data_IF_254875747721
#
_entry.id   IF_254875747721
#
_cell.length_a   1.000
_cell.length_b   1.000
_cell.length_c   1.000
_cell.angle_alpha   90.00
_cell.angle_beta   90.00
_cell.angle_gamma   90.00
#
_symmetry.space_group_name_H-M   'P 1'
#
loop_
_entity.id
_entity.type
_entity.pdbx_description
1 polymer ?
#
# COMPACT_ATOMS: atom_id res chain seq x y z
N UNK A 1 28.06 20.53 -1.26
CA UNK A 1 27.32 20.45 -2.57
C UNK A 1 26.25 20.22 -2.62
N UNK A 2 25.20 20.63 -2.77
CA UNK A 2 23.88 20.56 -3.52
C UNK A 2 24.04 19.36 -5.06
N UNK A 3 23.62 18.20 -5.04
CA UNK A 3 23.67 17.91 -6.50
C UNK A 3 23.34 18.98 -7.63
N UNK A 4 23.57 18.56 -8.67
CA UNK A 4 23.38 19.84 -10.22
C UNK A 4 22.23 19.11 -11.10
N UNK A 5 21.92 17.79 -10.81
CA UNK A 5 21.49 17.11 -11.51
C UNK A 5 20.56 16.26 -10.78
N UNK A 6 19.31 15.66 -11.12
CA UNK A 6 18.08 14.61 -10.40
C UNK A 6 18.45 13.69 -11.61
N UNK A 7 18.86 12.28 -11.80
CA UNK A 7 18.48 12.09 -12.68
C UNK A 7 17.01 10.93 -12.21
N UNK A 8 15.92 10.60 -13.23
CA UNK A 8 14.58 10.51 -13.33
C UNK A 8 14.27 9.79 -13.89
N UNK A 9 12.98 9.02 -13.79
CA UNK A 9 12.16 8.42 -14.57
C UNK A 9 10.54 8.93 -14.99
N UNK A 10 10.83 9.66 -16.07
CA UNK A 10 9.94 10.63 -16.27
C UNK A 10 8.53 10.04 -17.13
N UNK A 11 7.38 9.57 -16.57
CA UNK A 11 6.55 8.99 -17.29
C UNK A 11 5.98 10.20 -17.74
N UNK A 12 6.03 9.87 -19.44
CA UNK A 12 5.19 11.11 -20.47
C UNK A 12 4.13 10.58 -21.05
N UNK A 13 3.20 9.62 -20.43
CA UNK A 13 2.14 8.92 -20.54
C UNK A 13 2.24 7.59 -21.08
N UNK A 14 0.89 7.23 -21.28
CA UNK A 14 0.88 5.85 -20.85
C UNK A 14 2.10 5.07 -21.95
N UNK A 15 2.67 3.81 -21.33
CA UNK A 15 3.33 3.15 -21.88
C UNK A 15 5.16 4.21 -22.21
N UNK A 16 5.32 5.05 -21.27
CA UNK A 16 6.51 5.79 -21.89
C UNK A 16 7.01 6.47 -20.50
N UNK A 17 7.89 6.00 -20.35
CA UNK A 17 9.11 6.10 -19.60
C UNK A 17 10.46 6.74 -20.13
N UNK A 18 11.23 7.52 -19.71
CA UNK A 18 12.05 8.42 -20.11
C UNK A 18 12.73 8.55 -19.27
N UNK A 19 14.26 7.74 -19.24
CA UNK A 19 15.10 8.71 -17.82
C UNK A 19 15.79 10.09 -18.70
N UNK A 20 15.69 10.51 -17.85
CA UNK A 20 16.35 12.32 -17.76
C UNK A 20 16.62 12.77 -16.32
N UNK A 21 17.64 14.03 -16.96
CA UNK A 21 18.77 14.63 -16.18
C UNK A 21 17.22 15.75 -15.39
N UNK A 22 16.55 15.87 -14.16
CA UNK A 22 15.77 16.98 -13.82
C UNK A 22 16.87 17.78 -12.98
N UNK A 23 16.36 19.46 -13.57
CA UNK A 23 16.82 20.19 -12.80
C UNK A 23 16.52 20.04 -11.02
N UNK A 24 16.95 20.46 -10.40
CA UNK A 24 16.76 20.62 -9.06
C UNK A 24 16.50 21.71 -8.38
N UNK A 25 15.03 22.08 -8.10
CA UNK A 25 14.65 23.15 -7.87
C UNK A 25 15.09 24.09 -6.82
N UNK A 26 16.09 25.50 -6.55
CA UNK A 26 16.09 25.62 -4.91
C UNK A 26 14.94 26.00 -4.48
N UNK A 27 13.69 26.06 -4.72
CA UNK A 27 12.72 26.56 -4.29
C UNK A 27 12.32 25.18 -3.31
N UNK A 28 12.69 24.18 -2.94
CA UNK A 28 12.20 22.77 -2.60
C UNK A 28 12.78 23.16 -0.81
N UNK A 29 12.03 23.35 -0.17
CA UNK A 29 12.67 23.35 1.39
C UNK A 29 13.05 22.17 2.00
N UNK A 30 12.58 21.12 1.07
CA UNK A 30 13.13 19.51 1.90
C UNK A 30 13.32 18.75 0.76
N UNK A 31 14.72 18.52 0.21
CA UNK A 31 15.59 17.68 -0.48
C UNK A 31 15.85 17.09 0.20
N UNK A 32 15.63 15.57 -0.12
CA UNK A 32 15.53 13.95 -0.18
C UNK A 32 16.20 13.16 -1.25
N UNK A 33 17.66 12.17 -0.46
CA UNK A 33 17.92 11.25 -1.75
C UNK A 33 17.19 10.49 -1.04
N UNK A 34 16.50 9.56 -2.57
CA UNK A 34 15.91 8.27 -2.76
C UNK A 34 16.95 7.27 -2.52
N UNK A 35 16.68 6.13 -1.65
CA UNK A 35 17.54 5.13 -1.21
C UNK A 35 16.67 3.98 -2.09
N UNK A 36 14.91 3.62 -1.91
CA UNK A 36 14.70 2.86 -2.54
C UNK A 36 13.34 3.36 -2.53
N UNK A 37 12.68 2.80 -3.84
CA UNK A 37 10.97 3.04 -4.14
C UNK A 37 10.55 1.81 -4.49
N UNK A 38 9.52 1.04 -4.16
CA UNK A 38 9.10 -0.14 -4.45
C UNK A 38 7.84 0.74 -5.74
N UNK A 39 7.49 -0.56 -6.57
CA UNK A 39 7.05 -0.18 -7.80
C UNK A 39 5.31 -0.91 -7.40
N UNK A 40 4.39 -0.36 -6.88
CA UNK A 40 2.83 -0.02 -6.41
C UNK A 40 2.13 -0.79 -7.83
N UNK A 41 1.20 -1.90 -7.78
CA UNK A 41 -0.11 -1.90 -8.67
C UNK A 41 -0.61 -0.53 -9.15
N UNK A 42 -0.48 0.27 -7.91
CA UNK A 42 -1.43 1.63 -8.93
C UNK A 42 -0.42 2.00 -9.84
N UNK A 43 0.83 1.99 -9.57
CA UNK A 43 2.03 2.64 -10.70
C UNK A 43 2.17 1.98 -11.60
N UNK A 44 1.59 0.47 -12.14
CA UNK A 44 1.40 0.08 -13.17
C UNK A 44 0.21 0.17 -14.03
N UNK A 45 -1.03 0.05 -13.06
CA UNK A 45 -2.00 1.09 -13.82
C UNK A 45 -1.89 2.19 -14.40
N UNK A 46 -1.58 3.46 -14.05
CA UNK A 46 -1.26 4.86 -14.48
C UNK A 46 -0.24 4.42 -15.43
N UNK A 47 0.68 3.82 -15.37
CA UNK A 47 1.89 3.27 -16.44
C UNK A 47 1.06 2.72 -17.83
N UNK A 48 0.04 1.92 -17.83
CA UNK A 48 -0.66 1.65 -18.66
C UNK A 48 -1.80 2.17 -18.99
N UNK A 49 -2.77 2.78 -18.09
CA UNK A 49 -3.92 3.38 -18.53
C UNK A 49 -3.75 4.68 -18.44
N UNK A 50 -3.18 5.70 -18.19
CA UNK A 50 -3.12 6.81 -17.30
C UNK A 50 -4.28 6.83 -16.28
N UNK A 51 -4.10 7.79 -15.54
CA UNK A 51 -5.22 8.26 -14.42
C UNK A 51 -5.72 9.51 -14.61
N UNK A 52 -7.12 10.33 -13.88
CA UNK A 52 -7.38 11.37 -13.60
C UNK A 52 -6.62 12.58 -12.94
N UNK A 53 -6.06 11.72 -12.02
CA UNK A 53 -5.19 12.89 -11.16
C UNK A 53 -3.46 13.14 -11.63
N UNK A 54 -2.90 12.16 -12.39
CA UNK A 54 -2.15 12.40 -13.47
C UNK A 54 -1.72 12.54 -14.42
N UNK A 55 -1.17 13.77 -13.98
CA UNK A 55 -0.94 15.00 -15.60
C UNK A 55 1.17 14.79 -15.54
N UNK A 56 0.94 14.04 -16.86
CA UNK A 56 2.58 13.93 -17.71
C UNK A 56 2.74 15.17 -18.08
N UNK A 57 4.28 15.66 -18.13
CA UNK A 57 5.00 14.59 -17.72
C UNK A 57 5.65 15.16 -16.08
N UNK A 58 6.05 13.81 -15.70
CA UNK A 58 5.78 12.99 -14.11
C UNK A 58 6.67 12.08 -14.05
N UNK A 59 7.46 12.37 -12.73
CA UNK A 59 8.10 11.01 -11.87
C UNK A 59 6.98 10.34 -10.94
N UNK A 60 6.50 9.22 -11.13
CA UNK A 60 6.25 8.48 -10.55
C UNK A 60 6.66 7.57 -9.43
N UNK A 61 6.11 6.91 -8.55
CA UNK A 61 6.32 6.40 -7.01
C UNK A 61 6.35 6.80 -5.77
N UNK A 62 5.63 6.31 -5.09
CA UNK A 62 4.98 6.92 -3.82
C UNK A 62 5.34 6.23 -2.99
N UNK A 63 6.11 4.42 -2.64
CA UNK A 63 6.33 3.78 -1.76
C UNK A 63 7.46 3.71 -1.73
N UNK A 64 8.33 5.02 -0.55
CA UNK A 64 9.56 5.39 -0.84
C UNK A 64 10.00 5.73 0.54
N UNK A 65 11.39 5.22 0.69
CA UNK A 65 12.35 5.37 1.68
C UNK A 65 14.07 5.90 0.91
N UNK A 66 14.04 6.76 1.90
CA UNK A 66 14.77 8.27 1.64
C UNK A 66 16.14 8.51 2.39
N UNK A 67 16.96 9.50 2.29
CA UNK A 67 18.22 10.37 3.50
C UNK A 67 17.51 11.74 3.35
N UNK A 68 17.56 12.00 4.53
CA UNK A 68 17.56 13.46 4.85
C UNK A 68 18.91 14.21 4.50
N UNK A 69 18.28 14.94 3.24
CA UNK A 69 20.20 16.14 2.88
C UNK A 69 20.46 17.78 3.54
N UNK A 70 19.38 17.83 4.62
CA UNK A 70 19.67 18.75 5.45
C UNK A 70 19.01 18.20 7.01
N UNK A 71 19.24 19.19 8.41
CA UNK A 71 18.63 19.02 9.10
C UNK A 71 16.93 19.63 9.37
N UNK A 72 16.15 18.63 9.39
CA UNK A 72 14.41 19.45 9.12
C UNK A 72 13.73 19.39 10.89
N UNK A 73 13.35 20.50 10.74
CA UNK A 73 12.07 20.65 12.22
C UNK A 73 11.22 20.77 11.77
N UNK A 74 10.61 19.90 12.69
CA UNK A 74 9.24 19.66 12.23
C UNK A 74 8.20 20.15 13.42
N UNK A 75 6.72 20.20 13.30
CA UNK A 75 5.86 21.53 14.00
C UNK A 75 5.74 21.26 15.62
N UNK A 76 6.57 19.75 15.98
CA UNK A 76 6.15 19.69 17.27
C UNK A 76 7.16 19.62 17.88
N UNK A 77 8.25 20.57 17.27
CA UNK A 77 9.86 20.97 17.87
C UNK A 77 11.18 20.15 17.52
N UNK A 78 10.10 18.61 16.91
CA UNK A 78 11.35 17.36 16.89
C UNK A 78 11.88 17.90 15.51
N UNK A 79 13.64 17.55 15.92
CA UNK A 79 14.30 17.49 15.04
C UNK A 79 14.59 16.16 14.47
N UNK A 80 14.88 16.08 12.83
CA UNK A 80 15.28 15.09 12.32
C UNK A 80 16.89 15.53 11.85
N UNK A 81 18.32 14.92 11.99
CA UNK A 81 19.08 15.64 11.58
C UNK A 81 19.40 15.14 10.64
N UNK A 82 20.19 15.82 9.95
CA UNK A 82 21.06 15.41 8.25
C UNK A 82 21.11 14.22 8.21
N UNK A 83 21.60 13.48 7.28
CA UNK A 83 22.08 12.03 6.85
C UNK A 83 21.12 11.20 7.92
N UNK A 84 19.63 11.04 8.08
CA UNK A 84 18.98 10.21 8.64
C UNK A 84 17.99 9.88 7.61
N UNK A 85 17.94 8.14 8.16
CA UNK A 85 17.09 7.39 6.69
C UNK A 85 15.57 7.26 7.36
N UNK A 86 14.70 7.71 6.45
CA UNK A 86 13.53 8.23 6.71
C UNK A 86 12.40 7.75 5.38
N UNK A 87 11.19 7.42 5.90
CA UNK A 87 10.16 7.29 4.99
C UNK A 87 8.95 8.36 5.05
N UNK A 88 8.55 8.46 3.86
CA UNK A 88 7.68 9.41 3.20
C UNK A 88 6.28 9.50 3.03
N UNK A 89 5.10 10.14 3.72
CA UNK A 89 3.98 9.66 3.50
C UNK A 89 3.35 10.33 2.26
N UNK A 90 3.22 9.73 1.12
CA UNK A 90 2.89 10.57 -0.07
C UNK A 90 1.34 11.52 0.05
N UNK A 91 0.98 11.81 1.53
CA UNK A 91 -0.48 12.49 1.24
C UNK A 91 0.08 14.06 1.66
N UNK A 92 -0.31 14.92 0.47
CA UNK A 92 -0.85 16.08 0.46
C UNK A 92 -2.01 17.20 0.51
N UNK A 93 -2.21 17.01 2.12
CA UNK A 93 -3.71 17.66 2.29
C UNK A 93 -3.67 19.12 2.59
N UNK A 94 -4.52 19.78 2.49
CA UNK A 94 -5.15 21.29 1.98
C UNK A 94 -5.05 21.90 3.37
N UNK A 95 -4.90 21.17 4.33
CA UNK A 95 -4.69 21.64 6.01
C UNK A 95 -5.81 22.52 6.18
N UNK A 96 -6.75 22.96 5.49
CA UNK A 96 -7.65 23.59 5.67
C UNK A 96 -9.64 23.08 5.73
N UNK A 97 -9.83 21.87 5.27
CA UNK A 97 -11.07 21.49 5.26
C UNK A 97 -11.44 20.32 6.37
N UNK A 98 -12.34 20.28 6.95
CA UNK A 98 -13.04 19.14 7.57
C UNK A 98 -12.43 18.52 7.92
N UNK A 99 -11.89 17.57 6.85
CA UNK A 99 -10.98 16.27 7.38
C UNK A 99 -9.69 16.17 7.90
N UNK A 100 -9.06 17.22 7.48
CA UNK A 100 -7.73 17.53 7.90
C UNK A 100 -7.85 18.63 9.41
N UNK A 101 -8.99 19.16 9.92
CA UNK A 101 -9.38 19.22 11.36
C UNK A 101 -9.19 18.00 12.09
N UNK A 102 -9.75 17.28 11.45
CA UNK A 102 -9.80 16.18 12.60
C UNK A 102 -8.27 15.07 12.14
N UNK A 103 -7.95 14.87 11.44
CA UNK A 103 -6.71 14.04 11.19
C UNK A 103 -6.46 13.03 9.90
N UNK A 104 -8.02 13.53 9.39
CA UNK A 104 -8.05 12.26 8.90
C UNK A 104 -7.28 12.99 7.12
N UNK A 105 -5.88 12.74 7.00
CA UNK A 105 -5.65 13.58 5.68
C UNK A 105 -5.69 13.15 4.55
N UNK A 106 -5.88 11.39 4.79
CA UNK A 106 -6.01 10.68 3.14
C UNK A 106 -7.83 11.01 2.69
N UNK A 107 -8.51 11.44 3.48
CA UNK A 107 -10.18 12.16 3.32
C UNK A 107 -10.17 13.32 2.57
N UNK A 108 -8.96 14.00 2.77
CA UNK A 108 -8.79 15.02 2.41
C UNK A 108 -9.43 15.81 1.02
N UNK A 109 -10.44 16.66 1.01
CA UNK A 109 -11.08 17.48 -0.36
C UNK A 109 -10.24 17.75 -1.05
N UNK A 110 -8.59 18.29 -1.34
CA UNK A 110 -8.15 18.66 -2.17
C UNK A 110 -7.03 17.82 -1.76
N UNK A 111 -7.11 16.26 -1.71
CA UNK A 111 -5.68 15.95 -1.95
C UNK A 111 -5.27 15.64 -2.54
N UNK A 112 -3.86 16.26 -2.68
CA UNK A 112 -2.84 15.71 -3.80
C UNK A 112 -1.75 14.88 -2.99
N UNK A 113 -1.00 13.89 -3.97
CA UNK A 113 -0.22 12.97 -3.22
C UNK A 113 0.97 12.82 -4.15
N UNK A 114 2.57 12.59 -3.95
CA UNK A 114 3.64 12.61 -4.15
C UNK A 114 3.34 10.90 -5.64
N UNK A 115 4.20 11.01 -6.30
CA UNK A 115 4.31 10.34 -7.10
C UNK A 115 3.05 10.30 -8.04
N UNK A 116 2.01 11.13 -7.84
CA UNK A 116 0.72 11.37 -8.81
C UNK A 116 0.86 12.48 -9.23
N UNK A 117 0.41 13.48 -7.90
CA UNK A 117 -0.26 15.10 -8.91
C UNK A 117 1.27 16.04 -8.24
N UNK A 118 2.15 15.11 -7.62
CA UNK A 118 3.57 15.94 -7.56
C UNK A 118 4.90 14.85 -8.34
N UNK A 119 5.82 15.24 -8.32
CA UNK A 119 6.91 14.31 -8.52
C UNK A 119 6.98 13.29 -7.86
N UNK A 120 7.44 12.28 -7.91
CA UNK A 120 7.72 10.19 -7.00
C UNK A 120 9.28 10.29 -6.75
N UNK A 121 9.13 8.99 -6.23
CA UNK A 121 10.46 8.42 -5.72
C UNK A 121 11.47 7.67 -6.58
N UNK A 122 10.96 7.66 -8.12
CA UNK A 122 11.53 6.62 -9.67
C UNK A 122 12.61 8.09 -9.77
N UNK A 123 13.28 8.56 -8.84
CA UNK A 123 14.34 9.68 -9.13
C UNK A 123 15.72 9.14 -7.98
N UNK A 124 17.02 10.01 -8.18
CA UNK A 124 17.91 10.08 -7.71
C UNK A 124 17.60 11.32 -6.19
N UNK A 125 16.60 12.07 -6.17
CA UNK A 125 16.48 12.74 -5.47
C UNK A 125 14.95 13.53 -5.66
N UNK A 126 14.44 13.42 -4.09
CA UNK A 126 12.76 14.26 -3.78
C UNK A 126 12.22 15.20 -3.53
N UNK A 127 11.53 16.30 -3.99
CA UNK A 127 11.50 16.79 -3.10
C UNK A 127 10.09 17.41 -2.87
N UNK A 128 10.14 17.32 -1.13
CA UNK A 128 8.71 17.02 -0.28
C UNK A 128 8.63 18.44 0.07
N UNK A 129 7.21 18.90 -0.41
CA UNK A 129 6.36 19.94 -0.18
C UNK A 129 6.17 19.91 1.54
N UNK A 130 6.48 21.36 1.67
CA UNK A 130 6.47 22.09 3.13
C UNK A 130 5.44 21.12 4.25
N UNK A 131 3.92 21.17 3.58
CA UNK A 131 2.74 20.17 3.93
C UNK A 131 3.32 18.67 4.38
N UNK A 132 4.32 18.15 3.82
CA UNK A 132 4.49 16.85 4.35
C UNK A 132 5.07 17.15 5.63
N UNK A 133 5.86 18.18 6.04
CA UNK A 133 6.51 18.64 7.28
C UNK A 133 5.51 18.53 8.62
N UNK A 134 4.54 19.24 7.84
CA UNK A 134 3.48 20.37 9.09
C UNK A 134 2.35 18.63 9.11
N UNK A 135 2.57 17.87 8.75
CA UNK A 135 1.55 16.32 8.97
C UNK A 135 2.75 15.41 9.63
N UNK A 136 3.83 15.32 9.77
CA UNK A 136 4.98 15.10 10.37
C UNK A 136 4.99 13.89 9.39
N UNK A 137 4.35 13.80 8.35
CA UNK A 137 4.29 12.77 6.74
C UNK A 137 6.45 12.51 6.46
N UNK A 138 7.23 12.91 7.41
CA UNK A 138 8.23 12.24 7.40
C UNK A 138 8.94 11.50 8.43
N UNK A 139 9.15 10.45 8.47
CA UNK A 139 9.05 9.21 9.83
C UNK A 139 10.67 8.85 9.21
N UNK A 140 11.60 9.19 11.07
CA UNK A 140 12.78 8.37 10.76
C UNK A 140 12.43 6.92 10.83
N UNK A 141 13.51 5.89 10.48
CA UNK A 141 13.51 4.67 10.50
C UNK A 141 14.72 4.19 11.30
N UNK A 142 14.75 3.09 11.63
CA UNK A 142 15.65 2.15 12.62
C UNK A 142 16.27 1.54 12.04
N UNK A 143 17.72 1.45 12.48
CA UNK A 143 19.54 0.42 11.44
C UNK A 143 18.74 -0.62 11.31
N UNK A 144 17.79 -1.54 11.95
CA UNK A 144 17.40 -2.58 11.93
C UNK A 144 16.46 -2.83 10.24
N UNK A 145 15.80 -1.83 9.77
CA UNK A 145 15.18 -1.85 8.90
C UNK A 145 16.20 -1.61 7.38
N UNK A 146 15.84 -2.59 6.61
CA UNK A 146 16.67 -1.86 5.26
C UNK A 146 16.08 -0.86 4.89
N UNK A 147 16.69 -0.37 3.63
CA UNK A 147 15.81 0.87 2.52
C UNK A 147 15.02 -0.21 2.09
N UNK A 148 14.88 -0.95 1.60
CA UNK A 148 13.79 -2.12 0.42
C UNK A 148 12.52 -1.97 1.47
N UNK A 149 12.90 -3.01 3.14
CA UNK A 149 11.73 -3.31 3.85
C UNK A 149 11.39 -1.89 4.01
N UNK A 150 11.69 -0.30 4.13
CA UNK A 150 11.62 0.82 4.45
C UNK A 150 10.37 1.44 3.53
N UNK A 151 10.71 0.90 1.87
CA UNK A 151 10.02 1.55 0.95
C UNK A 151 7.98 0.57 0.92
N UNK A 152 8.20 -0.50 1.78
CA UNK A 152 7.01 -1.20 1.62
C UNK A 152 6.02 -0.68 3.34
N UNK A 153 6.97 -0.04 4.07
CA UNK A 153 6.02 0.48 5.33
C UNK A 153 4.73 1.39 4.84
N UNK A 154 4.58 1.86 3.80
CA UNK A 154 3.57 2.69 3.19
C UNK A 154 2.49 1.91 3.28
N UNK A 155 2.11 1.05 2.02
CA UNK A 155 2.05 -0.22 1.84
C UNK A 155 1.02 -0.67 2.93
N UNK A 156 1.88 -1.66 4.02
CA UNK A 156 1.91 -1.89 5.18
C UNK A 156 0.80 -0.92 6.14
N UNK A 157 1.44 0.57 6.01
CA UNK A 157 0.24 1.76 6.94
C UNK A 157 -0.90 1.31 6.58
N UNK A 158 -1.04 1.31 4.70
CA UNK A 158 -2.65 1.22 4.40
C UNK A 158 -3.40 -0.11 4.85
N UNK A 159 -2.72 -1.01 4.93
CA UNK A 159 -3.14 -2.48 5.77
C UNK A 159 -3.86 -2.29 6.75
N UNK A 160 -2.99 -1.82 7.43
CA UNK A 160 -3.34 -1.31 8.97
C UNK A 160 -4.39 -0.34 9.35
N UNK A 161 -4.68 0.86 8.15
CA UNK A 161 -5.50 1.88 8.27
C UNK A 161 -7.14 1.11 7.90
N UNK A 162 -6.77 0.04 6.88
CA UNK A 162 -7.87 -0.71 6.99
C UNK A 162 -8.22 -1.48 8.23
N UNK A 163 -7.52 -2.15 8.73
CA UNK A 163 -7.98 -2.96 9.71
C UNK A 163 -8.37 -2.34 11.40
N UNK A 164 -7.96 -0.67 11.23
CA UNK A 164 -8.24 -0.12 12.43
C UNK A 164 -9.40 0.72 12.50
N UNK A 165 -9.73 1.30 11.12
CA UNK A 165 -10.98 1.62 10.73
C UNK A 165 -12.27 0.92 11.32
N UNK A 166 -12.55 -0.17 11.51
CA UNK A 166 -13.54 -1.33 11.87
C UNK A 166 -13.89 -1.92 13.15
N UNK A 167 -12.41 -1.30 13.92
CA UNK A 167 -12.62 -1.48 15.15
C UNK A 167 -12.90 -3.12 15.53
N UNK A 168 -12.55 -3.78 14.97
CA UNK A 168 -13.19 -5.78 14.62
C UNK A 168 -12.13 -6.29 15.51
N UNK A 169 -12.86 -6.91 16.19
CA UNK A 169 -12.02 -8.15 17.57
C UNK A 169 -11.72 -9.15 16.44
N UNK A 170 -10.76 -9.64 15.96
CA UNK A 170 -10.69 -10.67 15.26
C UNK A 170 -10.13 -12.17 15.78
N UNK A 171 -9.31 -11.51 17.21
CA UNK A 171 -9.13 -12.84 17.97
C UNK A 171 -9.57 -13.90 18.15
N UNK A 172 -9.62 -15.22 17.47
CA UNK A 172 -9.84 -16.34 17.52
C UNK A 172 -10.82 -16.22 16.43
N UNK A 173 -11.49 -15.21 15.75
CA UNK A 173 -12.42 -15.17 14.35
C UNK A 173 -11.84 -15.46 13.31
N UNK A 174 -12.54 -15.77 12.03
CA UNK A 174 -11.98 -16.38 10.95
C UNK A 174 -11.95 -14.69 9.70
N UNK A 175 -10.75 -14.71 9.57
CA UNK A 175 -10.34 -13.58 8.63
C UNK A 175 -9.94 -13.94 7.62
N UNK A 176 -10.44 -13.47 6.34
CA UNK A 176 -10.56 -14.45 4.93
C UNK A 176 -9.95 -13.00 4.02
N UNK A 177 -9.17 -13.86 3.40
CA UNK A 177 -8.00 -12.44 2.22
C UNK A 177 -8.75 -12.87 1.36
N UNK A 178 -9.41 -12.34 0.03
CA UNK A 178 -9.08 -12.77 -1.57
C UNK A 178 -8.01 -11.97 -2.26
N UNK A 179 -7.25 -12.14 -2.32
CA UNK A 179 -6.14 -11.76 -3.20
C UNK A 179 -4.39 -12.39 -2.53
N UNK A 180 -3.68 -13.64 -3.17
CA UNK A 180 -2.29 -13.78 -2.94
C UNK A 180 -1.11 -13.14 -3.73
N UNK A 181 -1.40 -11.60 -3.77
CA UNK A 181 -0.64 -10.54 -3.99
C UNK A 181 0.02 -10.26 -2.36
N UNK A 182 1.17 -9.08 -2.65
CA UNK A 182 1.82 -9.06 -1.83
C UNK A 182 0.98 -7.76 -0.72
N UNK A 183 0.24 -7.21 -0.54
CA UNK A 183 -1.49 -6.64 -0.17
C UNK A 183 -1.73 -7.88 0.76
N UNK A 184 -2.34 -8.68 0.08
CA UNK A 184 -3.31 -9.97 0.25
C UNK A 184 -1.87 -10.50 1.95
N UNK A 185 -0.14 -10.88 1.41
CA UNK A 185 -0.02 -11.29 2.34
C UNK A 185 0.94 -10.40 3.43
N UNK A 186 0.74 -9.15 3.36
CA UNK A 186 0.68 -8.15 4.38
C UNK A 186 -0.74 -7.82 5.42
N UNK A 187 -1.81 -8.11 4.99
CA UNK A 187 -2.95 -8.42 5.13
C UNK A 187 -3.27 -9.98 5.98
N UNK A 188 -2.42 -10.56 5.74
CA UNK A 188 -2.48 -12.06 6.38
C UNK A 188 -1.63 -12.08 7.85
N UNK A 189 -0.46 -10.85 7.67
CA UNK A 189 0.50 -10.61 8.61
C UNK A 189 -0.12 -9.89 10.01
N UNK A 190 -1.01 -9.25 9.35
CA UNK A 190 -1.45 -8.30 10.02
C UNK A 190 -2.50 -9.39 11.09
N UNK A 191 -3.70 -9.75 10.52
CA UNK A 191 -4.40 -10.70 10.90
C UNK A 191 -4.06 -11.74 11.94
N UNK A 192 -2.50 -12.09 11.39
CA UNK A 192 -1.36 -13.50 12.64
C UNK A 192 -1.36 -12.50 13.60
N UNK A 193 -1.02 -11.23 13.81
CA UNK A 193 -0.85 -10.34 14.94
C UNK A 193 -1.88 -10.57 16.05
N UNK A 194 -2.64 -9.89 15.45
CA UNK A 194 -4.13 -10.16 16.30
C UNK A 194 -4.73 -11.39 16.66
N UNK A 195 -4.41 -12.53 16.18
CA UNK A 195 -4.61 -14.04 16.47
C UNK A 195 -5.85 -14.25 16.04
N UNK A 196 -6.22 -14.16 15.02
CA UNK A 196 -7.13 -14.38 14.08
C UNK A 196 -6.58 -15.93 13.37
N UNK A 197 -7.55 -16.48 13.18
CA UNK A 197 -7.89 -17.67 12.28
C UNK A 197 -7.47 -17.28 10.70
N UNK A 198 -6.89 -17.41 9.66
CA UNK A 198 -6.64 -16.79 8.25
C UNK A 198 -6.83 -17.88 7.50
N UNK A 199 -7.29 -17.34 6.38
CA UNK A 199 -7.97 -18.23 5.38
C UNK A 199 -7.66 -17.16 4.12
N UNK A 200 -6.57 -17.61 2.98
CA UNK A 200 -6.01 -16.92 2.14
C UNK A 200 -6.37 -17.84 0.62
N UNK A 201 -7.18 -16.87 -0.26
CA UNK A 201 -7.42 -17.18 -1.39
C UNK A 201 -7.05 -16.84 -2.57
N UNK A 202 -5.97 -17.40 -3.12
CA UNK A 202 -5.52 -16.90 -4.35
C UNK A 202 -5.80 -17.51 -5.69
N UNK A 203 -5.13 -17.07 -6.97
CA UNK A 203 -5.01 -17.84 -8.30
C UNK A 203 -3.66 -18.36 -8.30
N UNK A 204 -2.77 -17.75 -7.58
CA UNK A 204 -1.04 -17.99 -8.11
C UNK A 204 -0.73 -19.40 -6.82
N UNK A 205 -0.12 -20.55 -7.16
CA UNK A 205 0.19 -21.75 -6.60
C UNK A 205 1.65 -21.35 -5.76
N UNK A 206 2.36 -20.69 -6.02
CA UNK A 206 3.43 -20.41 -5.32
C UNK A 206 3.49 -19.19 -4.60
N UNK A 207 2.32 -17.95 -4.78
CA UNK A 207 2.00 -17.38 -3.77
C UNK A 207 1.62 -17.72 -2.47
N UNK A 208 0.44 -18.30 -2.91
CA UNK A 208 -0.19 -19.29 -1.62
C UNK A 208 0.95 -20.69 -0.65
N UNK A 209 2.03 -21.04 -1.53
CA UNK A 209 3.01 -21.40 -1.13
C UNK A 209 3.48 -20.88 -0.09
N UNK A 210 3.74 -19.25 -0.48
CA UNK A 210 4.31 -18.22 0.24
C UNK A 210 3.15 -18.10 1.45
N UNK A 211 1.79 -17.95 1.28
CA UNK A 211 0.87 -17.60 2.47
C UNK A 211 1.00 -18.37 3.29
N UNK A 212 1.17 -20.10 3.20
CA UNK A 212 1.26 -20.89 4.24
C UNK A 212 2.31 -20.89 4.76
N UNK A 213 3.71 -20.26 4.30
CA UNK A 213 5.23 -20.53 4.98
C UNK A 213 4.70 -19.67 6.05
N UNK A 214 4.09 -17.87 5.68
CA UNK A 214 3.84 -16.64 6.81
C UNK A 214 2.94 -17.46 8.15
N UNK A 215 2.15 -18.04 7.55
CA UNK A 215 1.30 -19.05 8.86
C UNK A 215 -0.35 -18.99 8.54
N UNK A 216 -0.27 -18.81 6.94
CA UNK A 216 -1.87 -18.91 7.18
C UNK A 216 -2.52 -20.50 7.46
N UNK A 217 -3.74 -20.02 8.14
CA UNK A 217 -4.66 -21.60 8.88
C UNK A 217 -4.95 -22.28 7.57
N UNK A 218 -5.05 -21.61 6.54
CA UNK A 218 -5.48 -21.85 5.52
C UNK A 218 -5.20 -21.50 3.96
N UNK A 219 -5.07 -21.86 2.94
CA UNK A 219 -4.85 -21.67 1.70
C UNK A 219 -5.77 -22.09 0.53
N UNK A 220 -6.50 -21.54 -0.37
CA UNK A 220 -7.25 -21.71 -1.46
C UNK A 220 -6.83 -21.61 -2.69
N UNK A 221 -6.72 -22.59 -3.23
CA UNK A 221 -6.49 -21.26 -5.14
C UNK A 221 -8.00 -21.89 -5.31
N UNK A 222 -8.40 -20.43 -5.99
CA UNK A 222 -9.75 -20.26 -6.62
C UNK A 222 -9.82 -20.41 -7.94
N UNK A 223 -10.22 -21.69 -8.32
CA UNK A 223 -10.44 -22.43 -9.88
C UNK A 223 -12.08 -22.77 -9.87
N UNK A 224 -12.49 -22.87 -9.09
CA UNK A 224 -13.81 -22.65 -8.97
C UNK A 224 -14.75 -21.93 -7.50
N UNK A 225 -15.49 -20.87 -7.67
CA UNK A 225 -16.00 -19.92 -6.62
C UNK A 225 -17.10 -20.55 -5.70
N UNK A 226 -17.95 -21.43 -6.07
CA UNK A 226 -18.95 -22.25 -5.65
C UNK A 226 -18.39 -22.93 -4.67
N UNK A 227 -17.39 -24.10 -5.21
CA UNK A 227 -16.65 -24.96 -4.84
C UNK A 227 -16.17 -24.23 -3.32
N UNK A 228 -15.67 -23.24 -3.61
CA UNK A 228 -14.58 -22.53 -2.65
C UNK A 228 -15.57 -21.55 -1.40
N UNK A 229 -16.98 -21.29 -1.70
CA UNK A 229 -17.42 -21.04 -0.76
C UNK A 229 -17.85 -22.33 0.19
N UNK A 230 -18.09 -23.16 -0.78
CA UNK A 230 -18.49 -24.52 0.11
C UNK A 230 -17.24 -24.83 1.50
N UNK A 231 -16.51 -25.01 0.49
CA UNK A 231 -15.09 -25.18 1.45
C UNK A 231 -15.14 -24.13 2.71
N UNK A 232 -14.98 -22.85 2.46
CA UNK A 232 -15.16 -21.96 3.43
C UNK A 232 -15.62 -22.29 4.86
N UNK A 233 -16.86 -22.22 4.00
CA UNK A 233 -18.23 -22.41 5.24
C UNK A 233 -18.12 -23.71 5.55
N UNK A 234 -17.51 -24.95 5.37
CA UNK A 234 -17.57 -26.25 5.83
C UNK A 234 -16.29 -25.63 7.28
N UNK A 235 -15.39 -25.04 6.69
CA UNK A 235 -14.10 -25.03 7.51
C UNK A 235 -14.30 -24.50 8.48
N UNK A 236 -15.11 -23.46 8.67
CA UNK A 236 -15.42 -22.21 9.90
C UNK A 236 -16.79 -22.66 10.22
N UNK A 237 -17.24 -23.76 10.16
CA UNK A 237 -18.52 -24.46 10.79
C UNK A 237 -19.51 -23.77 10.61
N UNK A 238 -19.79 -22.87 9.22
CA UNK A 238 -20.89 -22.35 8.69
C UNK A 238 -20.74 -20.77 9.29
N UNK A 239 -20.05 -20.25 9.90
CA UNK A 239 -19.65 -19.46 10.93
C UNK A 239 -19.56 -18.09 9.75
N UNK A 240 -18.30 -18.14 8.50
CA UNK A 240 -17.59 -17.67 7.99
C UNK A 240 -17.13 -16.96 7.64
N UNK A 241 -16.21 -15.44 7.63
CA UNK A 241 -15.16 -14.81 8.25
C UNK A 241 -15.99 -13.23 8.72
N UNK A 242 -15.87 -13.16 9.85
CA UNK A 242 -15.73 -12.20 10.65
C UNK A 242 -15.24 -10.57 9.99
N UNK A 243 -13.68 -11.09 9.55
CA UNK A 243 -13.57 -9.97 8.26
C UNK A 243 -13.19 -10.32 6.96
N UNK A 244 -13.72 -10.27 6.13
CA UNK A 244 -13.35 -10.56 4.84
C UNK A 244 -12.83 -8.90 3.71
N UNK A 245 -11.55 -9.53 3.68
CA UNK A 245 -10.46 -8.40 2.94
C UNK A 245 -10.71 -8.64 1.11
N UNK A 246 -11.25 -8.03 0.82
CA UNK A 246 -11.27 -7.93 -1.07
C UNK A 246 -9.63 -7.15 -1.44
N UNK A 247 -8.43 -8.04 -1.33
CA UNK A 247 -7.50 -7.39 -1.73
C UNK A 247 -6.96 -7.77 -3.23
N UNK A 248 -7.95 -7.67 -4.17
CA UNK A 248 -7.19 -7.60 -5.51
C UNK A 248 -8.63 -6.75 -6.35
N UNK A 249 -8.28 -6.40 -7.73
CA UNK A 249 -9.17 -5.56 -8.26
C UNK A 249 -10.56 -6.25 -9.41
N UNK A 250 -10.17 -7.47 -8.97
CA UNK A 250 -11.27 -7.98 -9.58
C UNK A 250 -12.45 -8.16 -9.17
N UNK A 251 -13.62 -7.68 -9.73
CA UNK A 251 -15.12 -7.29 -9.15
C UNK A 251 -15.15 -9.00 -8.53
N UNK A 252 -15.46 -9.96 -9.23
CA UNK A 252 -15.94 -11.18 -9.10
C UNK A 252 -15.96 -11.64 -7.55
N UNK A 253 -14.42 -10.81 -6.99
CA UNK A 253 -14.03 -11.29 -5.82
C UNK A 253 -14.59 -10.89 -4.78
N UNK A 254 -15.41 -9.78 -4.80
CA UNK A 254 -16.89 -9.06 -3.83
C UNK A 254 -17.73 -9.80 -3.62
N UNK A 255 -18.61 -10.35 -5.21
CA UNK A 255 -19.56 -11.46 -4.73
C UNK A 255 -19.06 -12.58 -4.02
N UNK A 256 -17.56 -13.17 -4.15
CA UNK A 256 -17.03 -14.31 -3.36
C UNK A 256 -16.83 -14.14 -1.60
N UNK A 257 -16.93 -12.35 -1.90
CA UNK A 257 -16.62 -11.98 -0.35
C UNK A 257 -17.75 -11.94 0.31
N UNK A 258 -19.30 -11.57 -0.24
CA UNK A 258 -20.34 -11.28 0.26
C UNK A 258 -20.76 -12.87 0.63
N UNK A 259 -20.30 -13.80 -0.51
CA UNK A 259 -20.60 -15.31 0.31
C UNK A 259 -20.37 -15.78 1.40
N UNK A 260 -19.20 -15.39 1.70
CA UNK A 260 -18.44 -16.19 2.62
C UNK A 260 -18.31 -15.19 4.33
N UNK A 261 -18.70 -14.21 3.86
CA UNK A 261 -18.83 -13.08 5.35
C UNK A 261 -19.80 -13.57 6.20
N UNK A 262 -19.47 -14.04 7.08
CA UNK A 262 -20.16 -14.51 7.89
C UNK A 262 -21.25 -13.24 9.15
N UNK A 263 -22.02 -13.55 9.21
CA UNK A 263 -22.94 -12.61 10.55
C UNK A 263 -22.27 -11.87 11.38
N UNK A 264 -22.93 -10.72 11.26
CA UNK A 264 -22.20 -9.37 11.94
C UNK A 264 -20.95 -9.02 11.96
N UNK A 265 -20.81 -8.99 10.61
CA UNK A 265 -19.12 -9.51 9.74
C UNK A 265 -18.73 -8.12 9.25
N UNK A 266 -17.95 -7.76 8.93
CA UNK A 266 -17.05 -6.45 7.63
C UNK A 266 -16.60 -7.47 6.37
N UNK A 267 -17.16 -7.00 5.32
CA UNK A 267 -16.40 -6.94 3.60
C UNK A 267 -15.57 -5.46 3.67
N UNK A 268 -14.35 -5.71 3.45
CA UNK A 268 -13.39 -4.60 3.01
C UNK A 268 -12.97 -4.53 1.84
N UNK A 269 -13.34 -3.70 1.00
CA UNK A 269 -13.16 -3.64 -0.25
C UNK A 269 -11.66 -2.16 -0.28
N UNK A 270 -10.47 -2.94 -0.53
CA UNK A 270 -9.39 -2.70 -0.06
C UNK A 270 -8.68 -2.67 -1.43
N UNK A 271 -8.65 -3.03 -2.55
CA UNK A 271 -8.00 -2.74 -3.94
C UNK A 271 -9.46 -1.68 -4.60
N UNK A 272 -9.23 -0.86 -5.23
CA UNK A 272 -9.55 -0.21 -6.36
C UNK A 272 -10.50 -0.74 -7.47
N UNK A 273 -11.74 -0.50 -8.10
CA UNK A 273 -12.15 -1.63 -9.02
C UNK A 273 -11.86 -1.00 -10.47
N UNK A 274 -12.21 -1.44 -11.45
CA UNK A 274 -11.79 -1.12 -12.55
C UNK A 274 -12.81 -0.04 -13.07
N UNK A 275 -12.91 1.13 -13.85
CA UNK A 275 -13.41 2.09 -14.02
C UNK A 275 -14.96 1.55 -14.73
N UNK A 276 -15.85 2.47 -14.93
CA UNK A 276 -17.47 2.26 -14.73
C UNK A 276 -17.94 0.63 -14.53
N UNK A 277 -17.25 0.02 -13.21
CA UNK A 277 -17.83 -1.46 -12.81
C UNK A 277 -18.98 -1.00 -11.92
N UNK A 278 -20.06 -1.74 -12.39
CA UNK A 278 -21.20 -1.75 -10.81
C UNK A 278 -21.15 -2.69 -10.49
N UNK A 279 -21.50 -3.16 -9.01
CA UNK A 279 -21.16 -4.13 -8.14
C UNK A 279 -23.06 -4.25 -7.91
N UNK A 280 -23.88 -5.50 -7.95
CA UNK A 280 -25.09 -5.89 -8.05
C UNK A 280 -25.17 -6.59 -6.61
N UNK A 281 -26.07 -6.11 -5.72
CA UNK A 281 -25.35 -6.25 -4.23
C UNK A 281 -27.25 -6.77 -3.51
N UNK A 282 -27.59 -7.78 -3.72
CA UNK A 282 -28.76 -7.99 -2.57
C UNK A 282 -28.84 -7.10 -0.90
N UNK A 283 -29.57 -6.29 -0.91
CA UNK A 283 -29.61 -5.18 -0.23
C UNK A 283 -30.42 -6.32 1.36
N UNK A 284 -31.09 -7.49 0.93
CA UNK A 284 -31.38 -8.17 2.10
C UNK A 284 -29.89 -9.25 2.69
N UNK A 285 -29.57 -9.48 1.75
CA UNK A 285 -28.06 -10.50 2.39
C UNK A 285 -27.03 -9.68 3.36
N UNK A 286 -27.35 -8.42 3.15
CA UNK A 286 -26.56 -6.71 4.57
C UNK A 286 -27.45 -6.87 5.24
N UNK A 287 -28.58 -6.66 4.86
CA UNK A 287 -29.54 -6.37 6.10
C UNK A 287 -29.57 -7.67 7.70
N UNK A 288 -29.98 -9.10 7.24
CA UNK A 288 -30.41 -9.50 7.47
C UNK A 288 -29.28 -10.43 8.09
N UNK A 289 -28.16 -10.05 7.75
CA UNK A 289 -27.00 -10.91 8.41
C UNK A 289 -26.05 -9.80 9.32
N UNK A 290 -26.27 -8.55 8.88
CA UNK A 290 -25.70 -7.60 9.27
C UNK A 290 -24.33 -7.62 9.29
N UNK A 291 -23.82 -7.14 8.01
CA UNK A 291 -22.80 -7.34 7.16
C UNK A 291 -22.73 -6.04 6.86
N UNK A 292 -21.86 -5.27 7.28
CA UNK A 292 -20.96 -3.91 6.55
C UNK A 292 -19.72 -3.99 5.36
N UNK A 293 -20.44 -3.61 4.54
CA UNK A 293 -19.77 -2.93 3.17
C UNK A 293 -18.73 -1.76 3.47
N UNK A 294 -17.78 -1.76 3.53
CA UNK A 294 -16.88 -0.54 3.43
C UNK A 294 -15.99 -0.87 2.80
N UNK A 295 -15.30 0.37 2.27
CA UNK A 295 -14.03 0.92 1.73
C UNK A 295 -12.90 1.30 2.69
N UNK A 296 -11.63 0.98 2.41
CA UNK A 296 -10.57 2.03 3.11
C UNK A 296 -9.44 2.27 1.79
N UNK A 297 -8.97 3.84 1.81
CA UNK A 297 -8.24 4.02 1.23
C UNK A 297 -7.24 5.04 1.80
N UNK A 298 -5.61 4.35 1.51
CA UNK A 298 -4.18 5.15 1.92
C UNK A 298 -4.52 5.04 3.12
N UNK A 299 -3.64 5.52 3.96
CA UNK A 299 -3.29 5.53 5.22
C UNK A 299 -3.18 7.32 5.71
N UNK A 300 -2.86 7.50 7.08
CA UNK A 300 -2.13 8.45 7.42
C UNK A 300 -0.91 8.53 8.17
N UNK A 301 0.19 9.69 8.85
CA UNK A 301 1.26 9.73 9.11
C UNK A 301 1.42 8.80 10.60
N UNK A 302 0.57 9.24 11.53
CA UNK A 302 0.36 8.43 12.58
C UNK A 302 -0.11 6.98 12.30
N UNK A 303 -0.64 6.22 11.42
CA UNK A 303 -0.94 4.79 11.40
C UNK A 303 0.84 4.45 10.57
N UNK A 304 1.09 4.95 9.55
CA UNK A 304 2.43 5.45 9.16
C UNK A 304 3.63 5.00 10.28
N UNK A 305 3.64 5.68 10.88
CA UNK A 305 4.71 5.85 12.19
C UNK A 305 4.22 4.05 12.86
N UNK A 306 3.07 3.72 13.33
CA UNK A 306 3.12 2.42 13.94
C UNK A 306 3.38 1.19 12.89
N UNK A 307 2.53 1.28 11.46
CA UNK A 307 3.66 0.31 11.04
C UNK A 307 5.36 0.52 10.69
N UNK A 308 5.99 1.49 11.17
CA UNK A 308 7.71 1.98 10.99
C UNK A 308 8.09 1.40 12.31
N UNK A 309 7.16 0.87 13.69
CA UNK A 309 7.36 0.55 14.57
C UNK A 309 7.17 -1.10 14.75
N UNK A 310 6.15 -1.35 14.35
CA UNK A 310 5.78 -3.23 13.51
C UNK A 310 7.01 -3.88 12.65
N UNK A 311 7.05 -2.83 12.06
CA UNK A 311 8.56 -3.77 11.62
C UNK A 311 10.00 -3.36 12.14
N UNK A 312 10.18 -2.60 13.01
CA UNK A 312 11.28 -2.30 13.39
C UNK A 312 11.11 -3.36 14.75
N UNK A 313 10.02 -3.89 15.16
CA UNK A 313 9.92 -4.32 16.27
C UNK A 313 9.74 -5.88 16.17
N UNK A 314 9.53 -6.22 14.61
CA UNK A 314 9.89 -7.61 13.88
C UNK A 314 8.85 -8.73 14.25
N UNK A 315 7.92 -8.14 14.19
CA UNK A 315 6.57 -7.77 13.94
C UNK A 315 5.78 -8.58 12.63
N UNK A 316 5.70 -7.33 11.69
CA UNK A 316 5.77 -7.82 10.73
C UNK A 316 7.41 -8.14 9.98
N UNK A 317 7.30 -8.83 8.67
CA UNK A 317 8.41 -9.15 7.87
C UNK A 317 8.22 -8.67 6.31
N UNK A 318 8.38 -7.78 6.05
CA UNK A 318 8.55 -7.30 4.85
C UNK A 318 9.17 -7.53 3.87
N UNK A 319 10.52 -7.96 4.28
CA UNK A 319 11.45 -8.21 3.39
C UNK A 319 11.32 -9.71 2.74
N UNK A 320 10.51 -10.35 3.20
CA UNK A 320 10.15 -11.76 2.18
C UNK A 320 8.69 -11.37 1.46
N UNK A 321 8.64 -10.34 0.97
CA UNK A 321 7.58 -9.60 0.35
C UNK A 321 8.76 -9.29 -1.05
N UNK A 322 9.88 -8.68 -0.32
CA UNK A 322 10.84 -8.08 -2.09
C UNK A 322 11.30 -9.46 -2.72
N UNK A 323 11.15 -9.22 -3.90
CA UNK A 323 11.21 -10.61 -4.42
C UNK A 323 12.42 -10.25 -5.89
N UNK A 324 12.67 -9.00 -6.58
CA UNK A 324 13.51 -8.30 -7.45
C UNK A 324 13.31 -7.02 -7.13
N UNK A 325 14.74 -7.03 -7.67
CA UNK A 325 15.73 -5.50 -7.53
C UNK A 325 15.99 -4.87 -8.85
N UNK A 326 15.85 -3.71 -8.96
CA UNK A 326 16.08 -2.87 -10.29
C UNK A 326 17.08 -1.65 -10.24
N UNK A 327 18.17 -1.31 -10.89
CA UNK A 327 18.03 -0.30 -11.00
C UNK A 327 17.29 0.98 -12.12
N UNK A 328 17.31 2.39 -12.11
CA UNK A 328 16.36 2.89 -12.44
C UNK A 328 16.26 2.63 -13.60
N UNK A 329 17.62 2.30 -14.49
CA UNK A 329 17.51 2.44 -16.04
C UNK A 329 16.49 0.84 -16.58
N UNK A 330 16.44 0.05 -15.49
CA UNK A 330 15.53 -1.20 -15.51
C UNK A 330 13.92 -0.94 -14.77
N UNK A 331 13.36 0.45 -14.98
CA UNK A 331 12.25 0.65 -14.40
C UNK A 331 10.84 0.06 -15.54
N UNK A 332 11.19 0.05 -16.68
CA UNK A 332 10.24 -0.79 -17.52
C UNK A 332 10.16 -2.33 -17.35
N UNK A 333 11.15 -2.99 -16.73
CA UNK A 333 11.34 -4.22 -16.55
C UNK A 333 10.51 -4.58 -14.95
N UNK A 334 11.03 -3.45 -13.76
CA UNK A 334 10.77 -3.40 -12.65
C UNK A 334 8.35 -3.40 -13.02
N UNK A 335 8.18 -2.68 -13.86
CA UNK A 335 6.99 -2.63 -14.15
C UNK A 335 6.44 -3.92 -14.68
N UNK A 336 7.05 -4.12 -15.36
CA UNK A 336 6.47 -5.60 -16.53
C UNK A 336 6.48 -6.77 -15.38
N UNK A 337 7.66 -7.22 -14.60
CA UNK A 337 7.42 -8.31 -13.65
C UNK A 337 6.61 -8.04 -12.64
N UNK A 338 6.31 -6.74 -12.45
CA UNK A 338 5.26 -6.46 -11.65
C UNK A 338 3.38 -6.83 -11.76
N UNK A 339 3.48 -6.22 -13.62
CA UNK A 339 2.21 -6.54 -13.94
C UNK A 339 1.86 -7.80 -14.08
N UNK A 340 2.88 -8.53 -14.77
CA UNK A 340 2.66 -9.93 -14.91
C UNK A 340 2.88 -11.19 -14.18
N UNK A 341 2.86 -10.59 -12.47
CA UNK A 341 2.86 -10.91 -11.53
C UNK A 341 3.39 -12.07 -11.13
N UNK A 342 4.90 -11.70 -11.98
CA UNK A 342 6.22 -12.74 -11.69
C UNK A 342 6.29 -12.29 -9.80
N UNK A 343 6.62 -13.10 -8.75
CA UNK A 343 7.35 -12.88 -7.93
C UNK A 343 6.21 -12.10 -6.83
N UNK A 344 6.50 -11.23 -5.75
CA UNK A 344 5.72 -10.73 -5.30
C UNK A 344 6.21 -9.23 -5.59
N UNK A 345 7.29 -8.44 -5.26
CA UNK A 345 7.34 -7.19 -5.37
C UNK A 345 8.83 -6.84 -5.99
N UNK A 346 8.74 -5.66 -6.76
CA UNK A 346 9.64 -4.98 -7.25
C UNK A 346 9.90 -3.91 -6.56
N UNK A 347 11.80 -3.58 -5.95
CA UNK A 347 12.07 -2.12 -6.01
C UNK A 347 13.47 -1.48 -6.69
N UNK A 348 13.13 -0.26 -6.78
CA UNK A 348 14.27 0.91 -7.20
C UNK A 348 15.08 0.82 -6.47
N UNK A 349 16.63 0.52 -6.44
CA UNK A 349 17.40 0.69 -5.00
C UNK A 349 18.69 1.14 -6.05
N UNK A 350 18.67 1.48 -7.11
CA UNK A 350 19.74 1.89 -7.72
C UNK A 350 19.91 2.77 -8.46
N UNK A 351 20.42 4.06 -8.10
CA UNK A 351 19.44 5.65 -9.36
C UNK A 351 20.59 5.86 -9.80
#
# INVERSE_FOLDING_TARGET
MLPQKNRAAVFNGPKNFQIKDLPLSDDSKVLLKTLSCAVCGYDVRVFNEGHRKVRPPIVLGHEICARTLNTLKLPDEKIIPENTRVIVSPLIPCLNCYYCSIGHFNSCNSLSEIGSSVNGGFADYINIPQTSLLINGIIPIANNISDDEASLIEPLSCCLNAHFNFNIQTHGEFVVIIGDGPIGLIHLQISKLYNANTIVIGKVPSRLKEAKSIGADMVLLNNDADETVKTILEYTSRKGGKLVIVATSNPEAVDLALKVAGKNSVVNLFAGMPKNKILEIDPNLLHYNQICLSGSFSSTPKVMKRATDLVHEKKIDLKRLITHRFSIDEIDKAFYVTEVYTGLRSVINSF
#
